data_IF_733867562761
#
_entry.id   IF_733867562761
#
_cell.length_a   1.000
_cell.length_b   1.000
_cell.length_c   1.000
_cell.angle_alpha   90.00
_cell.angle_beta   90.00
_cell.angle_gamma   90.00
#
_symmetry.space_group_name_H-M   'P 1'
#
loop_
_entity.id
_entity.type
_entity.pdbx_description
1 polymer ?
#
# COMPACT_ATOMS: atom_id res chain seq x y z
N UNK A 1 -4.85 -0.76 20.44
CA UNK A 1 -4.94 -0.18 19.64
C UNK A 1 -3.75 -0.71 18.53
N UNK A 2 -3.63 -0.78 16.99
CA UNK A 2 -2.19 -0.83 16.33
C UNK A 2 -2.12 0.51 15.89
N UNK A 3 -0.54 0.73 15.53
CA UNK A 3 -0.26 1.40 15.20
C UNK A 3 -0.63 1.98 13.67
N UNK A 4 -1.38 1.03 13.30
CA UNK A 4 -1.74 0.85 12.18
C UNK A 4 -3.17 1.67 12.00
N UNK A 5 -3.77 0.83 13.27
CA UNK A 5 -5.30 2.11 13.20
C UNK A 5 -5.60 3.40 14.11
N UNK A 6 -4.22 3.73 14.80
CA UNK A 6 -3.83 4.98 15.40
C UNK A 6 -3.86 5.98 14.19
N UNK A 7 -3.02 5.05 13.03
CA UNK A 7 -2.65 5.80 11.46
C UNK A 7 -3.42 6.28 10.40
N UNK A 8 -4.33 5.08 10.75
CA UNK A 8 -6.18 4.92 9.87
C UNK A 8 -6.54 6.18 10.45
N UNK A 9 -7.05 6.36 11.55
CA UNK A 9 -8.11 7.68 12.28
C UNK A 9 -7.17 8.94 12.30
N UNK A 10 -5.83 8.82 12.22
CA UNK A 10 -5.22 10.08 12.20
C UNK A 10 -5.73 10.33 10.55
N UNK A 11 -5.45 9.47 9.63
CA UNK A 11 -5.81 9.98 7.85
C UNK A 11 -7.04 10.28 7.94
N UNK A 12 -7.87 9.76 8.49
CA UNK A 12 -9.34 10.06 8.46
C UNK A 12 -9.67 11.64 8.82
N UNK A 13 -9.01 12.06 9.88
CA UNK A 13 -9.25 13.63 10.64
C UNK A 13 -8.17 14.39 10.51
N UNK A 14 -6.79 14.65 10.28
CA UNK A 14 -6.28 15.42 9.91
C UNK A 14 -5.10 15.20 8.84
N UNK A 15 -4.67 15.76 8.33
CA UNK A 15 -3.52 15.84 7.33
C UNK A 15 -2.15 15.92 7.65
N UNK A 16 -1.62 15.22 8.92
CA UNK A 16 -0.68 14.97 9.31
C UNK A 16 -0.70 13.32 10.47
N UNK A 17 -0.18 12.85 10.07
CA UNK A 17 -0.09 11.72 10.38
C UNK A 17 1.47 11.35 11.25
N UNK A 18 0.80 10.97 12.96
CA UNK A 18 2.04 11.05 14.01
C UNK A 18 2.87 10.02 13.72
N UNK A 19 2.77 9.13 12.60
CA UNK A 19 3.64 7.65 12.34
C UNK A 19 4.13 7.67 10.78
N UNK A 20 4.98 6.43 10.41
CA UNK A 20 5.43 6.62 8.82
C UNK A 20 3.97 5.98 8.04
N UNK A 21 3.96 6.91 6.40
CA UNK A 21 3.31 6.83 5.70
C UNK A 21 2.51 5.46 5.62
N UNK A 22 1.19 5.65 5.18
CA UNK A 22 0.64 4.06 5.27
C UNK A 22 1.04 2.91 4.15
N UNK A 23 1.49 3.61 3.08
CA UNK A 23 2.27 2.71 2.43
C UNK A 23 3.62 2.63 2.44
N UNK A 24 4.34 2.72 3.19
CA UNK A 24 5.57 2.06 3.62
C UNK A 24 5.44 0.87 4.43
N UNK A 25 3.92 0.76 5.19
CA UNK A 25 4.08 -0.63 5.91
C UNK A 25 4.13 -2.10 4.66
N UNK A 26 3.22 -1.34 3.52
CA UNK A 26 3.54 -2.21 2.49
C UNK A 26 4.84 -2.54 1.74
N UNK A 27 5.51 -1.77 1.82
CA UNK A 27 6.61 -1.83 0.89
C UNK A 27 7.39 -2.46 0.90
N UNK A 28 7.87 -3.82 1.81
CA UNK A 28 8.37 -5.08 1.61
C UNK A 28 7.83 -5.97 0.89
N UNK A 29 6.12 -5.66 0.52
CA UNK A 29 5.64 -6.78 -0.50
C UNK A 29 6.10 -6.14 -1.60
N UNK A 30 5.48 -4.43 -1.72
CA UNK A 30 5.37 -4.14 -3.25
C UNK A 30 6.60 -4.42 -3.92
N UNK A 31 7.29 -4.12 -3.18
CA UNK A 31 9.19 -4.50 -4.04
C UNK A 31 9.17 -5.85 -4.77
N UNK A 32 8.23 -7.18 -3.73
CA UNK A 32 8.77 -8.33 -4.14
C UNK A 32 7.74 -8.42 -5.62
N UNK A 33 6.79 -7.56 -5.39
CA UNK A 33 5.56 -7.65 -6.63
C UNK A 33 6.71 -6.47 -7.68
N UNK A 34 7.81 -6.20 -7.75
CA UNK A 34 7.95 -5.14 -8.46
C UNK A 34 7.66 -4.22 -8.29
N UNK A 35 6.92 -3.77 -7.88
CA UNK A 35 6.41 -1.89 -7.51
C UNK A 35 6.92 -1.33 -7.04
N UNK A 36 7.64 -0.34 -7.63
CA UNK A 36 8.33 1.00 -7.10
C UNK A 36 7.95 1.99 -6.65
N UNK A 37 8.78 2.70 -5.64
CA UNK A 37 8.86 3.62 -4.92
C UNK A 37 9.14 4.96 -6.00
N UNK A 38 7.89 6.35 -5.25
CA UNK A 38 8.13 7.25 -6.23
C UNK A 38 10.10 8.02 -6.61
N UNK A 39 10.31 7.29 -5.43
CA UNK A 39 12.18 7.52 -5.56
C UNK A 39 12.95 6.45 -6.20
N UNK A 40 11.91 5.54 -6.12
CA UNK A 40 12.69 4.25 -7.64
C UNK A 40 12.10 4.56 -8.87
N UNK A 41 11.17 5.43 -9.13
CA UNK A 41 10.87 5.85 -10.28
C UNK A 41 11.68 7.08 -10.96
N UNK A 42 12.31 7.38 -9.89
CA UNK A 42 12.66 8.79 -10.29
C UNK A 42 14.69 8.65 -10.50
N UNK A 43 14.95 6.76 -10.75
CA UNK A 43 16.13 6.36 -11.04
C UNK A 43 16.20 5.56 -12.29
N UNK A 44 14.56 5.40 -12.33
CA UNK A 44 14.60 4.00 -13.51
C UNK A 44 14.78 4.69 -14.68
N UNK A 45 14.53 4.36 -15.91
CA UNK A 45 14.93 5.02 -17.18
C UNK A 45 13.27 5.66 -17.96
N UNK A 46 13.57 6.94 -18.37
CA UNK A 46 12.49 7.60 -19.12
C UNK A 46 11.82 6.67 -20.17
N UNK A 47 10.50 6.71 -20.42
CA UNK A 47 9.68 6.20 -21.05
C UNK A 47 9.70 4.39 -20.82
N UNK A 48 10.16 4.05 -19.94
CA UNK A 48 10.12 2.66 -19.48
C UNK A 48 9.03 2.20 -19.14
N UNK A 49 8.19 1.24 -18.81
CA UNK A 49 7.19 0.63 -18.36
C UNK A 49 7.18 0.09 -16.77
N UNK A 50 6.49 0.47 -16.12
CA UNK A 50 7.03 0.45 -14.79
C UNK A 50 5.31 0.21 -14.02
N UNK A 51 5.37 -0.20 -12.85
CA UNK A 51 4.51 -0.33 -11.62
C UNK A 51 4.88 0.30 -10.43
N UNK A 52 3.75 1.42 -9.84
CA UNK A 52 4.26 2.35 -8.79
C UNK A 52 2.45 2.00 -8.22
N UNK A 53 3.02 1.79 -6.83
CA UNK A 53 1.32 2.38 -5.83
C UNK A 53 1.67 3.53 -4.88
N UNK A 54 0.58 4.14 -4.53
CA UNK A 54 0.32 5.23 -3.43
C UNK A 54 -1.08 5.53 -3.12
N UNK A 55 -1.30 6.40 -1.67
CA UNK A 55 -2.37 7.32 -1.42
C UNK A 55 -2.35 7.69 -2.54
N UNK A 56 -3.99 8.40 -3.16
CA UNK A 56 -4.25 9.20 -4.01
C UNK A 56 -4.90 10.60 -3.20
N UNK A 57 -3.97 11.51 -3.54
CA UNK A 57 -4.36 12.63 -2.42
C UNK A 57 -5.01 13.38 -3.05
N UNK A 58 -5.09 13.76 -4.55
CA UNK A 58 -5.36 14.63 -5.65
C UNK A 58 -6.12 14.08 -6.54
N UNK A 59 -7.37 14.40 -6.91
CA UNK A 59 -7.69 13.51 -8.17
C UNK A 59 -8.41 14.70 -8.89
N UNK A 60 -7.83 15.22 -10.22
CA UNK A 60 -8.14 16.50 -11.10
C UNK A 60 -8.83 15.68 -13.03
N UNK A 61 -9.96 16.48 -13.01
CA UNK A 61 -10.31 16.36 -14.38
C UNK A 61 -10.96 18.05 -14.72
N UNK A 62 -9.59 18.64 -15.28
CA UNK A 62 -9.39 19.77 -15.77
C UNK A 62 -10.46 19.91 -16.93
N UNK A 63 -11.54 20.71 -17.18
CA UNK A 63 -12.70 21.07 -18.44
C UNK A 63 -11.83 20.91 -19.70
N UNK A 64 -10.78 21.75 -19.37
CA UNK A 64 -9.82 22.40 -20.72
C UNK A 64 -8.82 21.10 -20.99
N UNK A 65 -8.88 19.92 -20.30
CA UNK A 65 -7.78 18.52 -20.51
C UNK A 65 -8.64 17.59 -21.34
N UNK A 66 -9.60 18.22 -22.55
CA UNK A 66 -10.41 17.44 -23.02
C UNK A 66 -10.90 15.55 -22.20
N UNK A 67 -11.19 15.79 -21.37
CA UNK A 67 -11.37 14.70 -20.61
C UNK A 67 -10.24 14.03 -19.99
N UNK A 68 -8.92 14.19 -19.84
CA UNK A 68 -8.35 13.49 -19.05
C UNK A 68 -8.48 13.80 -17.73
N UNK A 69 -7.90 12.97 -16.60
CA UNK A 69 -7.79 12.94 -15.79
C UNK A 69 -6.51 12.49 -15.05
N UNK A 70 -6.18 13.27 -13.87
CA UNK A 70 -4.68 13.80 -12.97
C UNK A 70 -5.11 13.11 -12.09
N UNK A 71 -4.32 11.88 -11.47
CA UNK A 71 -4.45 11.58 -10.40
C UNK A 71 -2.67 11.62 -9.24
N UNK A 72 -2.73 12.14 -8.30
CA UNK A 72 -1.69 12.43 -7.22
C UNK A 72 -1.57 11.64 -6.73
N UNK A 73 -0.20 10.70 -7.16
CA UNK A 73 0.13 9.69 -5.84
C UNK A 73 1.06 9.78 -5.12
N UNK A 74 0.96 9.88 -4.03
CA UNK A 74 1.99 9.63 -2.47
C UNK A 74 1.99 8.22 -1.91
N UNK A 75 3.84 8.68 -2.06
CA UNK A 75 4.34 7.24 -1.06
C UNK A 75 5.12 8.37 0.22
N UNK A 76 5.49 7.08 0.97
CA UNK A 76 6.85 7.62 1.52
C UNK A 76 7.97 7.96 1.11
N UNK A 77 8.56 7.92 -0.02
CA UNK A 77 9.43 8.50 -0.71
C UNK A 77 9.34 9.62 -1.59
N UNK A 78 7.91 10.17 -1.97
CA UNK A 78 7.53 11.15 -2.39
C UNK A 78 6.23 11.34 -3.23
N UNK A 79 6.10 11.65 -4.29
CA UNK A 79 4.89 11.87 -5.19
C UNK A 79 5.42 11.60 -6.73
N UNK A 80 3.83 10.92 -7.41
CA UNK A 80 3.97 10.91 -8.52
C UNK A 80 3.19 11.20 -9.15
N UNK A 81 2.67 11.29 -10.58
CA UNK A 81 1.23 11.92 -11.03
C UNK A 81 0.63 10.53 -12.37
N UNK A 82 -0.56 10.11 -12.16
CA UNK A 82 -0.97 9.33 -13.06
C UNK A 82 -1.78 9.62 -13.90
N UNK A 83 -1.65 9.71 -15.13
CA UNK A 83 -2.07 10.83 -16.32
C UNK A 83 -3.19 9.68 -16.95
N UNK A 84 -4.48 9.77 -16.54
CA UNK A 84 -5.52 8.83 -17.50
C UNK A 84 -6.14 9.09 -18.75
N UNK A 85 -5.92 8.59 -19.66
CA UNK A 85 -7.11 9.13 -20.82
C UNK A 85 -8.50 8.94 -20.61
N UNK A 86 -9.53 9.85 -21.31
CA UNK A 86 -10.89 9.66 -20.94
C UNK A 86 -11.31 8.20 -20.94
N UNK A 87 -10.96 7.43 -21.95
CA UNK A 87 -11.77 6.02 -22.13
C UNK A 87 -11.17 4.76 -21.02
N UNK A 88 -10.09 5.13 -20.80
CA UNK A 88 -9.46 4.02 -19.64
C UNK A 88 -10.24 4.75 -18.72
N UNK A 89 -10.01 6.27 -18.08
CA UNK A 89 -10.90 6.65 -16.79
C UNK A 89 -12.59 6.03 -17.26
N UNK A 90 -13.30 6.01 -18.04
CA UNK A 90 -14.69 5.53 -18.40
C UNK A 90 -14.94 3.96 -17.60
N UNK A 91 -13.81 3.36 -18.36
CA UNK A 91 -13.59 1.70 -17.90
C UNK A 91 -13.45 1.57 -16.59
N UNK A 92 -11.99 2.53 -15.68
CA UNK A 92 -11.85 2.23 -14.50
C UNK A 92 -12.02 2.98 -13.56
N UNK A 93 -13.90 3.94 -13.61
CA UNK A 93 -14.21 5.24 -13.23
C UNK A 93 -14.23 4.34 -11.22
N UNK A 94 -15.30 3.45 -11.41
CA UNK A 94 -15.27 3.29 -10.22
C UNK A 94 -14.14 2.97 -9.21
N UNK A 95 -13.19 2.26 -9.89
CA UNK A 95 -11.67 1.76 -8.91
C UNK A 95 -11.00 3.25 -8.76
N UNK A 96 -11.04 4.25 -9.61
CA UNK A 96 -10.44 5.65 -9.83
C UNK A 96 -11.13 6.49 -8.78
N UNK A 97 -12.53 6.85 -8.85
CA UNK A 97 -12.83 7.06 -8.05
C UNK A 97 -13.64 6.69 -6.42
N UNK A 98 -13.18 5.39 -5.98
CA UNK A 98 -13.44 4.87 -4.94
C UNK A 98 -12.83 4.05 -4.29
N UNK A 99 -11.43 4.37 -4.85
CA UNK A 99 -10.00 3.54 -3.72
C UNK A 99 -9.32 4.93 -3.46
N UNK A 100 -9.27 4.64 -2.03
CA UNK A 100 -8.05 5.52 -1.01
C UNK A 100 -6.43 5.46 -2.09
N UNK A 101 -6.11 4.21 -2.20
CA UNK A 101 -4.83 3.63 -2.73
C UNK A 101 -5.22 3.38 -4.09
N UNK A 102 -4.29 2.90 -4.71
CA UNK A 102 -4.11 2.24 -6.31
C UNK A 102 -2.81 2.11 -6.49
N UNK A 103 -2.88 0.78 -7.61
CA UNK A 103 -1.35 0.01 -7.92
C UNK A 103 -1.81 0.80 -9.32
N UNK A 104 -0.62 1.48 -10.23
CA UNK A 104 -0.77 2.26 -11.07
C UNK A 104 0.58 1.33 -12.33
N UNK A 105 0.17 0.93 -13.24
CA UNK A 105 1.09 0.47 -14.35
C UNK A 105 0.86 1.11 -15.63
N UNK A 106 1.84 1.59 -16.04
CA UNK A 106 2.23 2.32 -17.57
C UNK A 106 3.36 2.92 -17.71
N UNK A 107 3.46 3.80 -18.56
CA UNK A 107 4.50 4.57 -19.00
C UNK A 107 5.08 5.42 -18.21
N UNK A 108 6.24 5.63 -17.95
CA UNK A 108 7.11 6.76 -16.58
C UNK A 108 7.31 7.60 -17.71
N UNK A 109 6.64 8.87 -17.40
CA UNK A 109 7.35 9.84 -18.06
C UNK A 109 8.21 11.14 -17.24
N UNK A 110 9.24 11.98 -17.24
CA UNK A 110 10.15 12.45 -16.74
C UNK A 110 10.17 13.87 -17.72
N UNK A 111 9.40 14.88 -16.74
CA UNK A 111 9.51 16.57 -17.29
C UNK A 111 9.49 17.24 -16.26
N UNK A 112 10.47 18.00 -16.74
CA UNK A 112 10.81 19.49 -15.55
C UNK A 112 10.83 18.92 -14.08
N UNK A 113 10.80 17.93 -13.64
CA UNK A 113 11.68 16.90 -12.15
C UNK A 113 10.30 16.57 -12.03
N UNK A 114 8.88 16.52 -12.68
CA UNK A 114 8.06 16.01 -12.79
C UNK A 114 7.91 14.23 -12.73
N UNK A 115 7.72 13.16 -11.84
CA UNK A 115 7.40 11.93 -12.35
C UNK A 115 6.07 11.69 -12.82
N UNK A 116 5.60 11.13 -14.04
CA UNK A 116 4.17 11.10 -14.08
C UNK A 116 3.89 9.78 -14.89
N UNK A 117 3.01 8.58 -14.74
CA UNK A 117 2.87 7.80 -15.76
C UNK A 117 1.68 7.78 -16.50
N UNK A 118 1.61 7.81 -17.88
CA UNK A 118 1.05 7.66 -18.19
C UNK A 118 0.09 5.80 -18.22
N UNK A 119 -1.26 6.23 -17.45
CA UNK A 119 -1.30 4.86 -16.78
C UNK A 119 -2.40 4.14 -18.12
N UNK A 120 -2.27 2.38 -18.08
CA UNK A 120 -2.77 1.28 -19.04
C UNK A 120 -3.43 1.10 -18.06
N UNK A 121 -3.22 0.34 -17.10
CA UNK A 121 -4.05 -0.62 -16.05
C UNK A 121 -3.55 -0.05 -14.68
N UNK A 122 -4.85 -0.23 -13.80
CA UNK A 122 -4.99 0.16 -12.32
C UNK A 122 -5.45 -0.92 -11.72
N UNK A 123 -4.86 -1.21 -10.87
CA UNK A 123 -5.17 -2.48 -9.17
C UNK A 123 -5.51 -1.81 -8.18
N UNK A 124 -6.61 -2.39 -7.57
CA UNK A 124 -6.73 -1.95 -5.91
C UNK A 124 -5.92 -2.48 -5.21
N UNK A 125 -5.19 -1.16 -4.36
CA UNK A 125 -4.34 -1.42 -3.18
C UNK A 125 -4.89 -1.77 -2.06
N UNK A 126 -5.28 -3.17 -1.31
CA UNK A 126 -6.01 -3.11 -0.31
C UNK A 126 -4.69 -2.48 1.11
N UNK A 127 -5.16 -2.00 0.93
CA UNK A 127 -4.81 -1.55 2.46
C UNK A 127 -5.01 -2.13 4.12
N UNK A 128 -5.30 -3.69 4.02
CA UNK A 128 -5.39 -3.88 4.65
C UNK A 128 -4.14 -4.82 5.37
N UNK A 129 -3.89 -4.58 6.42
CA UNK A 129 -2.69 -5.10 6.72
C UNK A 129 -2.56 -6.38 6.42
N UNK A 130 -1.67 -7.04 5.89
CA UNK A 130 -1.60 -8.34 5.48
C UNK A 130 -1.51 -8.62 7.00
N UNK A 131 -2.11 -9.80 7.43
CA UNK A 131 -1.86 -10.30 8.99
C UNK A 131 -0.59 -11.20 8.73
N UNK A 132 0.07 -10.93 9.46
CA UNK A 132 1.63 -11.07 9.98
C UNK A 132 0.93 -12.47 9.64
N UNK A 133 1.71 -13.75 9.22
CA UNK A 133 1.19 -15.11 9.35
C UNK A 133 1.46 -15.24 10.98
N UNK A 134 0.51 -15.29 11.95
CA UNK A 134 0.42 -16.01 12.92
C UNK A 134 1.75 -16.76 13.42
N UNK A 135 2.48 -16.18 13.79
CA UNK A 135 3.61 -16.70 14.32
C UNK A 135 3.21 -17.55 15.33
N UNK A 136 3.48 -19.38 15.07
CA UNK A 136 2.79 -20.06 15.52
C UNK A 136 3.43 -19.93 17.05
N UNK A 137 2.74 -20.06 17.69
CA UNK A 137 3.30 -19.44 19.10
C UNK A 137 4.37 -20.89 19.33
N UNK A 138 5.16 -20.29 19.68
CA UNK A 138 6.69 -21.23 19.64
C UNK A 138 6.09 -22.05 21.13
N UNK A 139 5.09 -23.20 21.04
CA UNK A 139 4.89 -24.09 22.57
C UNK A 139 6.72 -23.70 22.97
N UNK A 140 6.37 -23.16 24.39
CA UNK A 140 7.46 -23.11 24.85
C UNK A 140 7.68 -24.96 25.33
N UNK A 141 9.12 -25.64 25.37
CA UNK A 141 9.25 -27.03 25.65
C UNK A 141 8.63 -27.41 26.49
N UNK A 142 7.66 -28.09 27.08
CA UNK A 142 7.02 -28.38 28.42
C UNK A 142 8.19 -29.53 28.78
N UNK A 143 9.01 -29.42 29.93
CA UNK A 143 9.79 -30.25 30.23
C UNK A 143 8.97 -31.43 30.64
N UNK A 144 9.30 -32.29 29.29
CA UNK A 144 8.98 -34.10 29.96
C UNK A 144 9.61 -34.46 30.67
N UNK A 145 9.00 -34.46 32.43
CA UNK A 145 9.62 -34.84 33.53
C UNK A 145 8.24 -36.00 34.26
N UNK A 146 8.25 -37.23 34.03
CA UNK A 146 7.35 -38.22 33.98
C UNK A 146 7.45 -38.43 35.94
N UNK A 147 6.83 -39.06 36.51
CA UNK A 147 6.49 -39.86 37.76
C UNK A 147 6.20 -39.20 38.69
N UNK A 148 5.69 -39.24 39.89
CA UNK A 148 5.33 -40.09 40.63
C UNK A 148 4.03 -40.10 41.34
N UNK A 149 2.77 -40.70 41.54
CA UNK A 149 1.92 -40.67 42.29
C UNK A 149 1.87 -41.80 43.81
N UNK A 150 2.06 -41.03 45.22
CA UNK A 150 2.61 -41.54 45.87
C UNK A 150 1.34 -42.38 46.29
N UNK A 151 0.95 -43.67 47.07
CA UNK A 151 -0.20 -44.57 47.14
C UNK A 151 -1.00 -43.48 48.30
N UNK A 152 -2.66 -43.76 47.80
CA UNK A 152 -3.76 -43.53 49.06
C UNK A 152 -3.35 -44.67 50.38
N UNK A 153 -2.94 -43.72 51.24
CA UNK A 153 -3.38 -44.57 52.54
C UNK A 153 -4.80 -44.82 53.12
N UNK A 154 -5.50 -45.27 53.32
CA UNK A 154 -7.07 -45.25 54.12
C UNK A 154 -5.85 -45.04 55.79
N UNK A 155 -7.40 -44.45 55.86
CA UNK A 155 -6.76 -44.39 57.81
C UNK A 155 -8.96 -43.75 58.19
N UNK A 156 -9.71 -44.74 58.23
CA UNK A 156 -10.89 -44.42 59.22
C UNK A 156 -11.54 -43.15 59.94
#
# INVERSE_FOLDING_TARGET
>A
MSRFEETVADYQTSEITAGPHLVAHFRAQLRREGILSAADLAKAPDGSMVKTAGVIVVRQRPGTAKGFVFLSLEDETGMCQAILRPDLFRENRALVVGSPALVVEGRLQKKDGTLSIRAERFERMSLEEPIPELRKPVSPPYPQHRESTPPSHDFR
#
